data_IF_921599368915
#
_entry.id   IF_921599368915
#
_cell.length_a   1.000
_cell.length_b   1.000
_cell.length_c   1.000
_cell.angle_alpha   90.00
_cell.angle_beta   90.00
_cell.angle_gamma   90.00
#
_symmetry.space_group_name_H-M   'P 1'
#
loop_
_entity.id
_entity.type
_entity.pdbx_description
1 polymer ?
#
# COMPACT_ATOMS: atom_id res chain seq x y z
N UNK A 1 -3.01 29.35 14.87
CA UNK A 1 -3.59 28.61 15.71
C UNK A 1 -3.77 27.31 14.97
N UNK A 2 -4.91 27.01 14.00
CA UNK A 2 -5.00 25.75 13.39
C UNK A 2 -4.21 25.24 12.13
N UNK A 3 -3.16 26.22 12.17
CA UNK A 3 -2.07 25.58 10.97
C UNK A 3 -0.66 25.36 11.63
N UNK A 4 -0.31 25.47 12.89
CA UNK A 4 0.53 25.27 13.73
C UNK A 4 0.41 23.78 14.00
N UNK A 5 -0.93 22.88 14.58
CA UNK A 5 -0.97 22.03 14.57
C UNK A 5 -0.91 20.92 13.78
N UNK A 6 -1.41 21.68 12.43
CA UNK A 6 -0.93 20.94 10.83
C UNK A 6 0.46 20.62 10.14
N UNK A 7 1.28 21.56 11.25
CA UNK A 7 2.63 21.25 10.62
C UNK A 7 3.41 20.53 11.58
N UNK A 8 2.97 20.02 12.58
CA UNK A 8 3.32 19.74 14.10
C UNK A 8 2.88 17.99 13.76
N UNK A 9 1.41 18.09 13.06
CA UNK A 9 0.97 16.91 12.53
C UNK A 9 2.07 16.21 11.65
N UNK A 10 2.06 16.90 10.42
CA UNK A 10 3.17 16.73 9.49
C UNK A 10 4.46 15.76 10.01
N UNK A 11 5.16 17.14 10.55
CA UNK A 11 6.60 16.86 11.58
C UNK A 11 6.56 15.43 12.20
N UNK A 12 5.50 15.12 13.23
CA UNK A 12 5.39 13.58 13.55
C UNK A 12 5.16 12.54 12.95
N UNK A 13 3.88 12.84 11.31
CA UNK A 13 4.22 11.18 10.50
C UNK A 13 5.47 11.62 9.59
N UNK A 14 6.14 12.21 9.48
CA UNK A 14 7.24 12.32 8.68
C UNK A 14 8.58 11.48 9.42
N UNK A 15 8.26 11.93 11.02
CA UNK A 15 9.20 11.10 11.81
C UNK A 15 8.98 10.00 12.19
N UNK A 16 7.64 9.32 12.16
CA UNK A 16 7.08 7.72 12.07
C UNK A 16 7.56 7.26 10.89
N UNK A 17 7.52 7.90 9.48
CA UNK A 17 7.84 7.49 8.25
C UNK A 17 9.45 7.42 8.17
N UNK A 18 10.26 7.70 8.93
CA UNK A 18 11.50 7.40 9.36
C UNK A 18 12.21 6.82 9.72
N UNK A 19 11.03 5.16 9.92
CA UNK A 19 11.72 3.82 10.66
C UNK A 19 11.66 3.06 9.43
N UNK A 20 12.60 2.82 8.70
CA UNK A 20 13.34 1.90 8.29
C UNK A 20 12.64 0.63 7.85
N UNK A 21 12.21 1.72 6.24
CA UNK A 21 11.74 0.13 5.47
C UNK A 21 12.19 -0.27 4.48
N UNK A 22 13.89 -0.08 4.85
CA UNK A 22 14.85 -0.45 3.74
C UNK A 22 16.50 -0.38 3.93
N UNK A 23 16.75 -0.49 5.70
CA UNK A 23 18.21 -0.59 5.30
C UNK A 23 18.43 -1.94 6.18
N UNK A 24 18.68 -3.31 5.91
CA UNK A 24 19.71 -4.18 6.25
C UNK A 24 20.87 -3.41 6.81
N UNK A 25 21.48 -4.07 7.86
CA UNK A 25 23.19 -3.19 7.80
C UNK A 25 24.02 -3.44 6.84
N UNK A 26 25.26 -2.76 6.30
CA UNK A 26 26.02 -3.41 5.17
C UNK A 26 26.63 -3.99 5.61
N UNK A 27 27.10 -5.01 6.77
CA UNK A 27 28.20 -5.97 6.78
C UNK A 27 27.38 -7.45 6.76
N UNK A 28 26.99 -7.58 6.44
CA UNK A 28 26.00 -9.05 6.51
C UNK A 28 26.23 -9.38 4.48
N UNK A 29 27.16 -9.47 4.03
CA UNK A 29 27.23 -10.09 2.94
C UNK A 29 27.39 -12.28 3.17
N UNK A 30 25.79 -11.98 3.75
CA UNK A 30 25.53 -13.65 4.36
C UNK A 30 24.26 -13.44 2.53
N UNK A 31 24.70 -14.44 2.51
CA UNK A 31 23.37 -15.49 1.29
C UNK A 31 22.07 -14.86 1.71
N UNK A 32 21.86 -13.62 1.16
CA UNK A 32 20.41 -12.74 1.53
C UNK A 32 19.45 -14.06 0.77
N UNK A 33 18.54 -14.61 1.54
CA UNK A 33 17.66 -15.00 0.94
C UNK A 33 16.42 -14.23 0.13
N UNK A 34 16.45 -13.82 -1.22
CA UNK A 34 15.63 -13.14 -2.22
C UNK A 34 14.50 -14.24 -1.58
N UNK A 35 13.41 -14.17 -0.76
CA UNK A 35 12.34 -14.46 -0.41
C UNK A 35 11.66 -13.19 -0.91
N UNK A 36 10.81 -13.25 -1.81
CA UNK A 36 9.82 -12.23 -2.22
C UNK A 36 8.48 -13.05 -1.27
N UNK A 37 8.68 -12.01 -0.57
CA UNK A 37 7.26 -12.20 0.69
C UNK A 37 6.17 -12.05 0.15
N UNK A 38 5.45 -12.86 -0.80
CA UNK A 38 4.23 -12.91 -1.39
C UNK A 38 3.50 -12.31 -0.29
N UNK A 39 3.04 -12.90 0.86
CA UNK A 39 2.61 -12.38 1.97
C UNK A 39 2.64 -11.13 2.40
N UNK A 40 3.77 -10.70 2.35
CA UNK A 40 3.67 -9.03 2.49
C UNK A 40 3.04 -7.97 1.66
N UNK A 41 3.10 -8.54 0.10
CA UNK A 41 2.52 -7.71 -0.79
C UNK A 41 0.86 -8.22 -1.14
N UNK A 42 0.39 -8.99 -0.92
CA UNK A 42 -0.91 -9.66 -0.86
C UNK A 42 -1.41 -8.45 0.90
N UNK A 43 -0.59 -8.75 1.35
CA UNK A 43 -1.32 -7.95 2.97
C UNK A 43 -1.14 -6.57 2.49
N UNK A 44 -0.28 -6.16 2.02
CA UNK A 44 -0.37 -4.02 1.44
C UNK A 44 -1.81 -3.94 0.64
N UNK A 45 -1.48 -5.08 -0.63
CA UNK A 45 -3.26 -4.79 -0.97
C UNK A 45 -4.20 -5.12 -0.18
N UNK A 46 -4.35 -5.96 0.98
CA UNK A 46 -5.30 -5.89 1.29
C UNK A 46 -5.83 -5.03 2.33
N UNK A 47 -4.87 -4.62 2.91
CA UNK A 47 -4.80 -3.27 3.63
C UNK A 47 -5.26 -1.80 3.31
N UNK A 48 -4.50 -1.67 2.04
CA UNK A 48 -5.22 -0.59 1.01
C UNK A 48 -6.55 -0.90 0.34
N UNK A 49 -7.18 -1.82 0.34
CA UNK A 49 -8.88 -2.05 0.11
C UNK A 49 -9.56 -2.36 1.39
N UNK A 50 -9.11 -2.46 2.47
CA UNK A 50 -10.02 -1.76 4.09
C UNK A 50 -9.80 -0.33 3.85
N UNK A 51 -8.90 0.35 3.70
CA UNK A 51 -8.93 1.66 3.45
C UNK A 51 -9.80 2.40 2.39
N UNK A 52 -9.84 1.68 1.15
CA UNK A 52 -10.84 2.08 0.23
C UNK A 52 -12.53 2.00 0.72
N UNK A 53 -12.80 0.64 1.56
CA UNK A 53 -13.87 0.53 1.99
C UNK A 53 -14.24 1.48 2.95
N UNK A 54 -13.09 1.83 4.02
CA UNK A 54 -13.92 2.86 5.10
C UNK A 54 -13.94 4.53 4.28
N UNK A 55 -12.91 4.68 3.21
CA UNK A 55 -13.18 6.14 2.67
C UNK A 55 -14.48 5.60 1.98
N UNK A 56 -15.25 4.81 1.42
CA UNK A 56 -16.46 4.44 0.93
C UNK A 56 -17.94 4.67 1.97
N UNK A 57 -17.28 3.72 3.27
CA UNK A 57 -18.32 4.18 4.29
C UNK A 57 -18.25 5.86 4.54
N UNK A 58 -17.28 6.28 4.99
CA UNK A 58 -17.11 7.90 4.87
C UNK A 58 -17.90 8.72 3.90
N UNK A 59 -17.61 8.28 2.57
CA UNK A 59 -18.43 9.24 1.30
C UNK A 59 -20.40 8.58 1.59
N UNK A 60 -20.55 7.40 2.00
CA UNK A 60 -21.62 7.26 2.33
C UNK A 60 -22.15 8.16 3.68
N UNK A 61 -21.54 8.02 4.71
CA UNK A 61 -21.98 9.04 5.87
C UNK A 61 -22.23 10.18 5.40
N UNK A 62 -21.02 10.88 4.27
CA UNK A 62 -21.14 12.47 3.89
C UNK A 62 -22.48 12.24 3.16
N UNK A 63 -23.01 11.68 2.42
CA UNK A 63 -24.13 11.56 1.87
C UNK A 63 -24.93 11.79 2.71
N UNK A 64 -25.14 11.02 3.78
CA UNK A 64 -26.32 11.13 4.65
C UNK A 64 -26.72 11.86 5.15
N UNK A 65 -25.59 13.23 5.57
CA UNK A 65 -25.31 14.20 6.38
C UNK A 65 -26.17 15.39 5.29
N UNK A 66 -25.83 15.26 4.22
CA UNK A 66 -26.33 16.19 3.51
C UNK A 66 -27.84 16.02 2.81
N UNK A 67 -28.32 15.23 3.44
CA UNK A 67 -29.94 14.57 2.92
C UNK A 67 -30.59 15.96 3.56
N UNK A 68 -31.56 16.43 2.75
CA UNK A 68 -32.85 17.28 4.06
C UNK A 68 -32.11 18.50 3.94
N UNK A 69 -31.30 18.84 2.92
CA UNK A 69 -30.77 20.35 2.69
C UNK A 69 -31.87 21.45 1.88
N UNK A 70 -32.68 20.31 1.01
CA UNK A 70 -33.72 21.28 0.03
C UNK A 70 -32.89 21.92 -0.74
N UNK A 71 -33.70 22.43 -1.64
CA UNK A 71 -33.06 23.55 -2.62
C UNK A 71 -32.79 24.87 -2.07
N UNK A 72 -31.40 25.63 -2.58
CA UNK A 72 -30.83 26.46 -2.05
C UNK A 72 -31.34 27.77 -1.41
N UNK A 73 -32.89 27.85 -1.55
CA UNK A 73 -33.39 28.73 -1.61
C UNK A 73 -33.25 30.41 -1.31
N UNK A 74 -31.81 30.83 -1.80
CA UNK A 74 -31.00 32.42 -1.65
C UNK A 74 -30.48 32.57 -0.61
N UNK A 75 -30.38 31.06 0.28
CA UNK A 75 -29.51 30.73 2.06
C UNK A 75 -28.37 30.58 0.81
N UNK A 76 -27.16 31.50 0.92
CA UNK A 76 -25.98 31.32 0.95
C UNK A 76 -25.08 30.38 1.50
N UNK A 77 -25.60 30.08 2.97
CA UNK A 77 -25.20 29.30 3.36
C UNK A 77 -25.00 27.93 3.07
N UNK A 78 -26.12 27.45 2.45
CA UNK A 78 -26.61 26.38 2.24
C UNK A 78 -26.16 25.76 0.76
N UNK A 79 -25.80 27.13 0.01
CA UNK A 79 -25.05 26.49 -1.21
C UNK A 79 -23.89 26.66 -1.08
N UNK A 80 -22.97 27.48 -0.26
CA UNK A 80 -21.56 26.95 0.17
C UNK A 80 -21.35 25.84 0.67
N UNK A 81 -22.23 25.12 1.38
CA UNK A 81 -22.10 23.87 2.82
C UNK A 81 -21.99 22.65 0.92
N UNK A 82 -23.46 23.26 -0.12
CA UNK A 82 -23.25 22.48 -1.05
C UNK A 82 -22.12 22.00 -1.81
N UNK A 83 -21.33 23.24 -1.58
CA UNK A 83 -20.05 23.28 -2.91
C UNK A 83 -19.26 22.72 -2.24
N UNK A 84 -19.05 22.73 -0.77
CA UNK A 84 -17.65 21.83 0.06
C UNK A 84 -18.41 20.27 0.55
N UNK A 85 -19.73 20.36 0.06
CA UNK A 85 -20.09 18.47 -0.01
C UNK A 85 -19.65 18.18 -1.37
N UNK A 86 -20.05 18.69 -2.54
CA UNK A 86 -19.74 18.31 -3.99
C UNK A 86 -18.05 18.42 -3.62
N UNK A 87 -17.39 19.13 -3.53
CA UNK A 87 -15.58 18.99 -3.90
C UNK A 87 -15.08 17.85 -2.94
N UNK A 88 -15.51 17.62 -1.29
CA UNK A 88 -15.31 16.59 -0.50
C UNK A 88 -15.62 15.40 -1.47
N UNK A 89 -16.99 14.86 -1.56
CA UNK A 89 -17.53 13.75 -2.26
C UNK A 89 -16.68 13.25 -3.67
N UNK A 90 -16.73 14.55 -4.30
CA UNK A 90 -15.28 14.29 -5.35
C UNK A 90 -13.69 13.65 -4.54
N UNK A 91 -13.22 14.23 -4.11
CA UNK A 91 -12.00 13.85 -3.90
C UNK A 91 -11.94 12.69 -3.12
N UNK A 92 -13.05 12.38 -1.86
CA UNK A 92 -13.23 11.09 -1.02
C UNK A 92 -13.16 9.97 -2.45
N UNK A 93 -14.09 10.12 -3.41
CA UNK A 93 -14.23 8.77 -4.33
C UNK A 93 -13.09 8.98 -5.44
N UNK A 94 -12.43 10.05 -5.48
CA UNK A 94 -11.06 9.76 -6.44
C UNK A 94 -9.50 9.00 -5.50
N UNK A 95 -9.91 9.15 -4.11
CA UNK A 95 -8.84 8.44 -3.06
C UNK A 95 -9.77 7.14 -2.83
N UNK A 96 -10.41 6.77 -2.60
CA UNK A 96 -11.06 5.23 -2.98
C UNK A 96 -10.65 4.71 -4.31
N UNK A 97 -10.75 5.54 -5.79
CA UNK A 97 -10.19 4.75 -6.90
C UNK A 97 -8.50 4.66 -7.25
N UNK A 98 -8.00 5.39 -6.45
CA UNK A 98 -6.50 5.14 -6.24
C UNK A 98 -6.11 4.25 -5.36
N UNK A 99 -7.07 3.98 -4.08
CA UNK A 99 -6.89 2.48 -3.24
C UNK A 99 -7.01 1.60 -3.75
N UNK A 100 -8.02 1.51 -4.63
CA UNK A 100 -8.57 0.80 -5.85
C UNK A 100 -7.04 0.00 -6.76
N UNK A 101 -6.91 0.94 -7.28
CA UNK A 101 -5.54 0.81 -8.35
C UNK A 101 -4.94 0.28 -7.64
N UNK A 102 -4.35 0.79 -6.31
CA UNK A 102 -2.99 0.51 -5.92
C UNK A 102 -2.83 -0.98 -5.26
N UNK A 103 -4.17 -1.06 -4.19
CA UNK A 103 -4.37 -2.76 -3.87
C UNK A 103 -4.07 -3.74 -4.97
N UNK A 104 -4.87 -3.37 -6.35
CA UNK A 104 -4.35 -4.09 -7.95
C UNK A 104 -3.10 -4.22 -8.12
N UNK A 105 -2.10 -3.26 -8.17
CA UNK A 105 -0.52 -3.40 -8.22
C UNK A 105 0.25 -3.90 -7.32
N UNK A 106 -0.55 -3.73 -6.14
CA UNK A 106 0.89 -4.71 -5.07
C UNK A 106 -0.07 -6.13 -5.15
N UNK A 107 -1.02 -6.12 -5.25
CA UNK A 107 -1.50 -8.48 -5.25
C UNK A 107 -0.96 -8.58 -6.62
N UNK A 108 -0.54 -7.98 -7.98
CA UNK A 108 0.02 -8.19 -9.07
C UNK A 108 1.22 -8.27 -8.92
N UNK A 109 2.02 -7.55 -8.08
CA UNK A 109 3.55 -6.97 -8.00
C UNK A 109 3.81 -8.40 -6.70
N UNK A 110 3.50 -9.09 -5.91
CA UNK A 110 3.32 -10.01 -5.25
C UNK A 110 3.06 -11.58 -6.14
N UNK A 111 2.26 -11.72 -6.86
CA UNK A 111 2.21 -12.83 -7.59
C UNK A 111 3.16 -12.96 -8.57
N UNK A 112 3.55 -11.97 -9.31
CA UNK A 112 5.05 -11.78 -10.37
C UNK A 112 6.20 -12.04 -9.93
N UNK A 113 6.19 -11.83 -8.69
CA UNK A 113 7.59 -11.71 -7.47
C UNK A 113 8.05 -13.40 -7.58
N UNK A 114 6.47 -13.49 -6.73
CA UNK A 114 6.58 -15.17 -6.26
C UNK A 114 6.53 -16.12 -7.88
N UNK A 115 5.78 -15.82 -8.64
CA UNK A 115 6.31 -17.21 -10.47
C UNK A 115 7.79 -17.10 -10.66
N UNK A 116 7.99 -15.56 -10.15
CA UNK A 116 9.70 -15.58 -10.35
C UNK A 116 10.77 -16.51 -9.53
N UNK A 117 10.45 -16.34 -8.62
CA UNK A 117 11.27 -17.32 -7.41
C UNK A 117 10.79 -18.56 -7.72
N UNK A 118 9.88 -19.03 -6.99
CA UNK A 118 9.41 -20.37 -7.77
C UNK A 118 10.06 -20.85 -8.86
N UNK A 119 10.65 -20.33 -10.71
CA UNK A 119 11.15 -20.61 -11.54
C UNK A 119 12.24 -20.68 -11.19
N UNK A 120 13.02 -19.53 -10.87
CA UNK A 120 14.63 -19.38 -9.88
C UNK A 120 15.21 -21.16 -9.13
N UNK A 121 13.99 -21.25 -8.24
CA UNK A 121 14.25 -22.41 -7.33
C UNK A 121 14.21 -23.64 -7.83
N UNK A 122 13.10 -23.70 -9.09
CA UNK A 122 13.43 -25.20 -10.30
C UNK A 122 14.49 -25.25 -10.99
N UNK A 123 14.90 -24.31 -11.70
CA UNK A 123 16.45 -24.25 -12.49
C UNK A 123 17.52 -24.60 -11.01
N UNK A 124 17.88 -23.75 -10.03
CA UNK A 124 18.25 -24.21 -8.88
C UNK A 124 18.73 -26.05 -9.04
N UNK A 125 17.56 -26.56 -8.41
CA UNK A 125 17.11 -27.88 -8.03
C UNK A 125 17.31 -28.50 -9.40
N UNK A 126 17.11 -28.47 -10.68
CA UNK A 126 17.36 -28.85 -11.70
C UNK A 126 19.04 -28.81 -11.97
N UNK A 127 19.50 -27.69 -11.47
CA UNK A 127 21.34 -27.76 -11.74
C UNK A 127 21.71 -28.73 -10.81
N UNK A 128 21.26 -28.72 -9.40
CA UNK A 128 21.44 -29.86 -8.41
C UNK A 128 21.58 -30.85 -8.86
N UNK A 129 20.43 -31.69 -9.51
CA UNK A 129 20.33 -32.42 -9.76
C UNK A 129 20.86 -32.88 -11.24
N UNK A 130 21.46 -32.30 -12.29
CA UNK A 130 22.43 -32.44 -13.19
C UNK A 130 23.99 -32.66 -12.42
N UNK A 131 24.49 -31.95 -11.27
CA UNK A 131 25.88 -31.87 -10.90
C UNK A 131 25.64 -33.03 -10.34
N UNK A 132 24.75 -33.47 -9.68
CA UNK A 132 24.52 -34.52 -8.76
C UNK A 132 26.11 -35.85 -8.58
N UNK A 133 26.86 -36.22 -9.58
CA UNK A 133 27.86 -37.10 -9.28
C UNK A 133 29.43 -36.12 -9.10
N UNK A 134 29.48 -34.39 -8.80
CA UNK A 134 30.43 -33.96 -8.66
C UNK A 134 30.51 -33.73 -7.66
N UNK A 135 31.52 -34.49 -6.86
CA UNK A 135 32.16 -34.23 -5.61
C UNK A 135 32.34 -33.01 -5.07
N UNK A 136 32.05 -33.06 -3.91
CA UNK A 136 32.41 -31.28 -3.40
C UNK A 136 34.05 -31.47 -2.78
N UNK A 137 35.00 -30.37 -4.11
CA UNK A 137 36.40 -30.57 -3.86
C UNK A 137 36.53 -29.32 -2.73
N UNK A 138 35.96 -28.33 -2.46
CA UNK A 138 36.59 -26.97 -1.82
C UNK A 138 35.98 -26.91 -0.17
N UNK A 139 36.50 -26.56 0.79
CA UNK A 139 36.16 -26.25 2.12
C UNK A 139 36.76 -27.32 3.27
N UNK A 140 38.31 -27.73 3.06
CA UNK A 140 38.74 -28.03 4.16
C UNK A 140 40.41 -27.37 4.28
N UNK A 141 40.17 -25.82 4.79
CA UNK A 141 41.03 -25.05 5.48
C UNK A 141 40.97 -23.96 6.44
#
# INVERSE_FOLDING_TARGET
MAWDEWEQLKGAAAERAGTRLNSLPSDAAGSGKLVSNRPVWTKAGQDVGALREDVTKALGQLSGGQQGLGADAGCETAGAQKQVYDSWARYVKDVGGRCEKLGALLGKAGSDLQKTDDSVLIDVQNLKVAYADTSAVGGKG
#
